data_IF_106204340282
#
_entry.id   IF_106204340282
#
_cell.length_a   1.000
_cell.length_b   1.000
_cell.length_c   1.000
_cell.angle_alpha   90.00
_cell.angle_beta   90.00
_cell.angle_gamma   90.00
#
_symmetry.space_group_name_H-M   'P 1'
#
loop_
_entity.id
_entity.type
_entity.pdbx_description
1 polymer ?
#
# COMPACT_ATOMS: atom_id res chain seq x y z
N UNK A 1 25.72 -29.00 -5.36
CA UNK A 1 26.62 -28.11 -4.77
C UNK A 1 25.97 -27.59 -3.05
N UNK A 2 26.22 -27.96 -2.20
CA UNK A 2 25.82 -27.85 -0.71
C UNK A 2 26.21 -26.66 -0.33
N UNK A 3 25.56 -24.83 -0.83
CA UNK A 3 25.89 -23.80 -0.19
C UNK A 3 25.66 -24.38 0.97
N UNK A 4 26.75 -24.33 2.47
CA UNK A 4 26.37 -23.79 3.53
C UNK A 4 25.26 -22.42 3.90
N UNK A 5 24.24 -22.83 4.59
CA UNK A 5 23.02 -21.33 4.67
C UNK A 5 24.07 -20.53 5.46
N UNK A 6 24.49 -19.39 4.61
CA UNK A 6 25.45 -18.35 5.09
C UNK A 6 24.77 -18.10 6.22
N UNK A 7 25.07 -18.33 7.46
CA UNK A 7 24.83 -17.61 8.92
C UNK A 7 23.90 -16.26 9.12
N UNK A 8 22.80 -15.88 8.55
CA UNK A 8 22.32 -14.60 8.92
C UNK A 8 23.09 -14.35 10.19
N UNK A 9 23.12 -12.74 10.25
CA UNK A 9 23.63 -11.92 11.23
C UNK A 9 22.59 -11.88 12.76
N UNK A 10 21.63 -12.40 12.53
CA UNK A 10 20.76 -12.40 13.73
C UNK A 10 20.68 -13.48 14.25
N UNK A 11 20.16 -13.50 16.14
CA UNK A 11 20.21 -14.27 16.52
C UNK A 11 18.52 -14.98 16.64
N UNK A 12 18.40 -16.30 16.95
CA UNK A 12 17.31 -17.15 16.93
C UNK A 12 16.23 -15.89 17.60
N UNK A 13 16.77 -15.29 18.51
CA UNK A 13 15.10 -14.36 19.23
C UNK A 13 15.08 -12.90 18.30
N UNK A 14 16.49 -12.36 17.94
CA UNK A 14 16.17 -11.42 16.89
C UNK A 14 15.61 -11.56 15.65
N UNK A 15 15.46 -12.85 15.08
CA UNK A 15 14.63 -13.21 13.78
C UNK A 15 13.21 -13.52 14.26
N UNK A 16 12.96 -14.35 15.59
CA UNK A 16 11.41 -14.33 16.25
C UNK A 16 10.53 -12.80 16.40
N UNK A 17 11.62 -11.92 17.13
CA UNK A 17 11.23 -10.00 16.94
C UNK A 17 11.22 -9.65 15.90
N UNK A 18 11.98 -10.12 14.73
CA UNK A 18 11.72 -9.66 13.27
C UNK A 18 9.93 -9.89 12.44
N UNK A 19 9.88 -10.88 12.97
CA UNK A 19 8.54 -11.90 13.05
C UNK A 19 7.52 -11.36 13.55
N UNK A 20 7.92 -11.13 14.61
CA UNK A 20 6.79 -10.75 15.64
C UNK A 20 6.44 -9.33 14.85
N UNK A 21 6.70 -8.05 14.79
CA UNK A 21 7.25 -6.95 14.34
C UNK A 21 5.98 -6.88 12.62
N UNK A 22 6.53 -7.97 11.93
CA UNK A 22 6.24 -8.22 10.54
C UNK A 22 4.55 -8.26 11.02
N UNK A 23 4.24 -9.43 11.74
CA UNK A 23 2.56 -10.15 12.25
C UNK A 23 2.27 -9.00 12.32
N UNK A 24 2.55 -8.54 13.64
CA UNK A 24 2.15 -7.19 14.20
C UNK A 24 1.53 -6.13 13.33
N UNK A 25 2.04 -5.59 12.52
CA UNK A 25 2.20 -4.68 11.32
C UNK A 25 0.66 -5.12 10.19
N UNK A 26 1.00 -6.39 9.71
CA UNK A 26 -0.09 -7.37 8.86
C UNK A 26 -1.55 -7.81 9.42
N UNK A 27 -1.08 -7.26 11.02
CA UNK A 27 -2.64 -7.40 11.44
C UNK A 27 -2.95 -6.37 11.76
N UNK A 28 -2.47 -5.05 11.48
CA UNK A 28 -3.28 -3.77 11.51
C UNK A 28 -4.54 -4.14 10.31
N UNK A 29 -5.49 -3.37 10.77
CA UNK A 29 -6.67 -3.60 9.68
C UNK A 29 -6.57 -2.79 8.72
N UNK A 30 -6.45 -3.33 7.68
CA UNK A 30 -5.78 -2.52 6.23
C UNK A 30 -7.56 -0.99 6.31
N UNK A 31 -6.81 -0.17 5.61
CA UNK A 31 -7.57 0.75 5.90
C UNK A 31 -8.80 1.26 5.11
N UNK A 32 -9.83 1.37 5.11
CA UNK A 32 -11.17 1.36 4.40
C UNK A 32 -11.14 1.89 3.22
N UNK A 33 -11.36 1.17 2.13
CA UNK A 33 -10.76 1.85 0.49
C UNK A 33 -12.55 1.88 -0.23
N UNK A 34 -12.38 3.19 0.16
CA UNK A 34 -14.16 3.82 -0.79
C UNK A 34 -14.05 3.61 -2.21
N UNK A 35 -12.65 3.69 -3.56
CA UNK A 35 -12.76 3.11 -4.45
C UNK A 35 -13.89 2.21 -5.22
N UNK A 36 -14.22 0.96 -4.28
CA UNK A 36 -15.20 -0.27 -5.18
C UNK A 36 -16.98 1.01 -4.83
N UNK A 37 -16.95 1.36 -3.86
CA UNK A 37 -18.12 2.39 -3.70
C UNK A 37 -17.93 3.28 -4.82
N UNK A 38 -16.98 4.03 -4.68
CA UNK A 38 -16.90 5.38 -5.89
C UNK A 38 -17.35 4.93 -7.61
N UNK A 39 -16.80 3.62 -7.71
CA UNK A 39 -17.24 2.95 -8.93
C UNK A 39 -18.32 2.88 -8.99
N UNK A 40 -18.45 1.57 -8.16
CA UNK A 40 -20.44 1.60 -8.41
C UNK A 40 -21.21 2.30 -8.36
N UNK A 41 -20.88 3.77 -8.09
CA UNK A 41 -21.91 4.81 -7.55
C UNK A 41 -22.12 5.66 -9.24
N UNK A 42 -20.66 5.25 -9.95
CA UNK A 42 -20.46 6.06 -11.18
C UNK A 42 -20.72 5.09 -12.12
N UNK A 43 -20.80 3.89 -11.84
CA UNK A 43 -21.46 2.85 -12.99
C UNK A 43 -22.96 2.90 -12.57
N UNK A 44 -23.29 2.89 -11.62
CA UNK A 44 -24.99 3.26 -11.51
C UNK A 44 -25.57 4.87 -11.98
N UNK A 45 -24.96 5.41 -11.42
CA UNK A 45 -25.54 7.07 -12.39
C UNK A 45 -25.65 6.52 -13.66
N UNK A 46 -24.14 6.43 -14.29
CA UNK A 46 -24.41 5.99 -16.33
C UNK A 46 -25.25 4.98 -16.21
N UNK A 47 -25.92 3.83 -15.98
CA UNK A 47 -26.67 3.10 -16.06
C UNK A 47 -28.33 3.69 -15.68
N UNK A 48 -28.13 4.63 -15.24
CA UNK A 48 -29.56 5.40 -15.10
C UNK A 48 -29.28 6.27 -15.68
N UNK A 49 -28.80 7.29 -16.13
CA UNK A 49 -28.68 8.21 -17.27
C UNK A 49 -28.88 7.39 -18.75
N UNK A 50 -28.34 6.66 -18.88
CA UNK A 50 -28.51 5.91 -20.38
C UNK A 50 -30.11 4.92 -20.33
N UNK A 51 -30.36 4.16 -19.23
CA UNK A 51 -31.52 3.90 -19.11
C UNK A 51 -32.82 4.57 -19.12
N UNK A 52 -32.89 5.75 -18.29
CA UNK A 52 -33.99 7.15 -18.45
C UNK A 52 -34.57 7.58 -19.84
N UNK A 53 -33.93 7.51 -20.91
CA UNK A 53 -34.75 7.79 -22.14
C UNK A 53 -35.31 7.03 -23.04
N UNK A 54 -34.98 5.54 -23.09
CA UNK A 54 -35.10 4.33 -22.83
C UNK A 54 -36.42 3.97 -22.55
N UNK A 55 -36.72 4.25 -21.00
CA UNK A 55 -38.08 4.05 -20.19
C UNK A 55 -38.95 5.12 -20.75
N UNK A 56 -39.01 5.60 -21.59
CA UNK A 56 -39.85 6.33 -21.84
C UNK A 56 -40.67 7.55 -20.83
N UNK A 57 -40.00 7.87 -19.62
CA UNK A 57 -40.44 8.27 -18.49
C UNK A 57 -41.04 9.96 -18.86
N UNK A 58 -42.16 10.04 -19.31
CA UNK A 58 -42.47 11.62 -19.14
C UNK A 58 -42.59 11.50 -17.89
N UNK A 59 -42.03 11.88 -16.81
CA UNK A 59 -42.25 12.51 -15.73
C UNK A 59 -42.94 13.75 -15.60
N UNK A 60 -43.64 14.62 -14.85
CA UNK A 60 -43.72 15.81 -14.98
C UNK A 60 -42.95 16.82 -14.91
N UNK A 61 -42.20 17.63 -15.32
CA UNK A 61 -41.59 18.71 -15.44
C UNK A 61 -40.51 18.96 -14.22
N UNK A 62 -41.34 19.10 -12.70
CA UNK A 62 -40.29 19.34 -11.81
C UNK A 62 -39.83 17.86 -11.23
N UNK A 63 -40.36 16.18 -11.67
CA UNK A 63 -39.95 15.54 -11.32
C UNK A 63 -38.56 15.11 -12.23
N UNK A 64 -38.74 15.05 -13.50
CA UNK A 64 -37.62 15.48 -14.41
C UNK A 64 -36.20 15.93 -13.69
N UNK A 65 -36.31 17.00 -13.42
CA UNK A 65 -35.57 17.75 -12.76
C UNK A 65 -34.58 17.21 -11.54
N UNK A 66 -35.57 17.00 -10.73
CA UNK A 66 -35.05 16.56 -9.51
C UNK A 66 -34.08 15.56 -10.19
N UNK A 67 -34.92 14.25 -10.81
CA UNK A 67 -34.15 12.92 -11.15
C UNK A 67 -32.97 13.50 -11.76
N UNK A 68 -32.57 14.01 -12.52
CA UNK A 68 -31.20 14.72 -13.63
C UNK A 68 -30.29 15.17 -12.51
N UNK A 69 -30.95 16.43 -11.34
CA UNK A 69 -30.21 16.69 -10.32
C UNK A 69 -29.22 15.40 -9.51
N UNK A 70 -30.32 14.57 -9.17
CA UNK A 70 -29.44 13.50 -8.30
C UNK A 70 -28.68 12.43 -9.11
N UNK A 71 -29.00 12.45 -10.45
CA UNK A 71 -28.26 11.54 -11.20
C UNK A 71 -27.15 12.72 -11.50
N UNK A 72 -27.04 13.77 -11.51
CA UNK A 72 -25.72 15.06 -11.90
C UNK A 72 -24.91 14.54 -10.37
N UNK A 73 -26.01 14.89 -8.57
CA UNK A 73 -24.60 14.42 -7.95
C UNK A 73 -24.39 13.10 -7.57
N UNK A 74 -24.58 12.05 -8.13
CA UNK A 74 -24.46 10.98 -8.00
C UNK A 74 -23.11 10.52 -8.95
N UNK A 75 -22.83 11.14 -10.09
CA UNK A 75 -21.39 10.73 -10.83
C UNK A 75 -21.05 12.09 -10.14
N UNK A 76 -20.90 13.37 -9.65
CA UNK A 76 -20.26 14.26 -9.68
C UNK A 76 -19.76 13.90 -8.14
N UNK A 77 -20.10 13.18 -7.00
CA UNK A 77 -20.43 12.72 -5.89
C UNK A 77 -19.47 11.38 -6.21
N UNK A 78 -19.64 10.87 -7.25
CA UNK A 78 -18.83 9.45 -7.17
C UNK A 78 -17.13 9.79 -8.02
N UNK A 79 -17.13 10.48 -8.81
CA UNK A 79 -16.16 11.05 -9.45
C UNK A 79 -14.86 11.98 -8.26
N UNK A 80 -15.83 12.75 -7.66
CA UNK A 80 -15.42 12.93 -6.53
C UNK A 80 -14.80 11.83 -5.58
N UNK A 81 -15.51 11.59 -5.06
CA UNK A 81 -15.07 9.95 -4.28
C UNK A 81 -14.31 9.43 -4.64
N UNK A 82 -13.80 8.88 -6.02
CA UNK A 82 -13.25 8.33 -6.86
C UNK A 82 -12.16 8.94 -6.75
N UNK A 83 -11.81 10.07 -7.22
CA UNK A 83 -10.32 10.55 -7.28
C UNK A 83 -9.57 11.16 -6.49
N UNK A 84 -10.98 11.65 -4.92
CA UNK A 84 -10.09 12.39 -3.77
C UNK A 84 -9.94 11.84 -3.01
N UNK A 85 -10.87 10.40 -2.65
CA UNK A 85 -10.78 9.45 -1.46
C UNK A 85 -10.01 8.53 -1.99
N UNK A 86 -9.40 7.78 -3.60
CA UNK A 86 -9.27 6.39 -3.56
C UNK A 86 -7.45 6.41 -3.40
N UNK A 87 -6.67 7.59 -2.93
CA UNK A 87 -5.36 7.23 -2.79
C UNK A 87 -5.00 7.49 -1.48
N UNK A 88 -6.02 6.83 -0.33
CA UNK A 88 -5.14 6.96 1.08
C UNK A 88 -4.58 5.65 1.55
N UNK A 89 -4.54 4.41 0.82
CA UNK A 89 -3.94 3.55 0.75
C UNK A 89 -2.20 3.59 0.58
N UNK A 90 -1.93 4.15 -0.84
CA UNK A 90 -0.44 4.20 -1.53
C UNK A 90 -0.21 5.15 -0.35
N UNK A 91 -0.84 6.90 -0.26
CA UNK A 91 0.04 7.92 0.17
C UNK A 91 0.48 7.85 1.86
N UNK A 92 -0.91 6.88 2.46
CA UNK A 92 -0.75 6.33 3.97
C UNK A 92 1.25 5.03 3.87
N UNK A 93 1.04 4.46 3.06
CA UNK A 93 1.84 2.92 2.83
C UNK A 93 3.15 3.96 2.52
N UNK A 94 3.36 5.07 1.39
CA UNK A 94 4.49 5.73 0.66
C UNK A 94 5.05 6.67 1.85
N UNK A 95 3.91 7.35 2.79
CA UNK A 95 4.45 8.16 3.96
C UNK A 95 4.77 7.54 4.77
N UNK A 96 4.50 5.95 5.27
CA UNK A 96 5.15 5.13 6.34
C UNK A 96 6.03 4.75 5.82
N UNK A 97 6.44 4.68 4.50
CA UNK A 97 7.84 3.88 3.76
C UNK A 97 8.72 5.14 3.90
N UNK A 98 8.36 6.20 3.67
CA UNK A 98 9.66 7.61 3.51
C UNK A 98 9.71 7.92 4.99
N UNK A 99 8.76 7.59 6.03
CA UNK A 99 9.36 7.94 7.70
C UNK A 99 10.03 6.60 8.11
N UNK A 100 10.14 5.27 7.66
CA UNK A 100 11.56 4.81 7.83
C UNK A 100 11.93 5.00 7.20
N UNK A 101 12.75 5.00 5.87
CA UNK A 101 13.67 5.19 5.43
C UNK A 101 14.32 6.42 6.07
N UNK A 102 13.40 8.00 6.22
CA UNK A 102 14.14 8.52 6.89
C UNK A 102 14.75 8.53 8.20
N UNK A 103 14.44 7.87 9.19
CA UNK A 103 14.64 7.38 10.54
C UNK A 103 15.77 6.14 10.06
N UNK A 104 16.06 5.97 9.05
CA UNK A 104 17.21 4.61 8.86
C UNK A 104 18.56 5.25 7.98
N UNK A 105 17.56 6.43 7.57
CA UNK A 105 18.77 7.29 6.58
C UNK A 105 19.45 8.16 7.54
N UNK A 106 19.09 8.72 8.08
CA UNK A 106 19.20 9.77 8.77
C UNK A 106 20.36 10.30 9.71
N UNK A 107 21.06 9.25 9.89
CA UNK A 107 22.87 9.49 10.45
C UNK A 107 22.56 9.65 11.73
N UNK A 108 21.70 9.84 12.68
CA UNK A 108 21.28 9.87 13.87
C UNK A 108 21.19 8.21 14.67
N UNK A 109 22.08 7.88 15.68
CA UNK A 109 22.09 6.93 16.34
C UNK A 109 20.56 6.16 16.66
N UNK A 110 19.99 5.46 15.74
CA UNK A 110 18.84 4.89 15.96
C UNK A 110 19.22 3.29 17.28
N UNK A 111 18.51 3.01 18.18
CA UNK A 111 18.49 2.02 18.70
C UNK A 111 18.69 0.67 17.97
N UNK A 112 18.97 -0.33 18.00
CA UNK A 112 18.72 -1.24 17.72
C UNK A 112 17.78 -2.17 17.27
N UNK A 113 16.57 -1.80 18.21
CA UNK A 113 15.12 -2.14 18.51
C UNK A 113 14.77 -1.14 17.50
N UNK A 114 14.70 0.37 17.65
CA UNK A 114 13.65 0.78 16.29
C UNK A 114 14.40 0.77 14.79
N UNK A 115 15.80 0.59 14.82
CA UNK A 115 16.42 0.34 13.51
C UNK A 115 15.45 -1.53 13.02
N UNK A 116 15.57 -2.14 13.89
CA UNK A 116 14.76 -3.10 13.14
C UNK A 116 13.26 -3.08 13.05
N UNK A 117 12.46 -2.07 14.04
CA UNK A 117 11.57 -1.29 13.53
C UNK A 117 11.24 -1.14 11.87
N UNK A 118 11.95 0.28 11.65
CA UNK A 118 11.99 1.11 11.17
C UNK A 118 12.05 -0.24 8.97
N UNK A 119 13.12 -0.60 9.58
CA UNK A 119 13.65 -1.85 8.86
C UNK A 119 12.02 -2.59 8.27
N UNK A 120 11.61 -3.42 9.31
CA UNK A 120 10.72 -4.27 9.07
C UNK A 120 9.23 -3.11 8.13
N UNK A 121 9.16 -1.85 8.83
CA UNK A 121 8.19 -0.76 8.30
C UNK A 121 8.43 -0.51 7.13
N UNK A 122 9.69 -0.54 6.51
CA UNK A 122 10.16 -0.01 5.46
C UNK A 122 9.86 -1.29 4.24
N UNK A 123 10.20 -2.29 4.66
CA UNK A 123 9.40 -3.34 3.89
C UNK A 123 8.13 -3.94 3.73
N UNK A 124 7.29 -3.48 4.71
CA UNK A 124 5.91 -4.16 4.79
C UNK A 124 5.21 -2.98 3.75
N UNK A 125 5.71 -1.81 3.90
CA UNK A 125 5.17 -0.40 3.10
C UNK A 125 5.63 -0.52 1.76
N UNK A 126 6.82 -1.03 1.49
CA UNK A 126 7.56 -0.89 0.69
C UNK A 126 6.70 -0.94 -0.94
N UNK A 127 5.82 -2.21 -1.27
CA UNK A 127 4.68 -2.89 -1.81
C UNK A 127 3.32 -2.29 -1.55
N UNK A 128 2.65 -1.82 -2.26
CA UNK A 128 1.25 -1.59 -1.89
C UNK A 128 0.09 -2.31 -3.01
N UNK A 129 -0.72 -2.95 -2.55
CA UNK A 129 -1.83 -3.89 -3.63
C UNK A 129 -2.98 -2.91 -3.55
N UNK A 130 -3.27 -1.89 -4.89
CA UNK A 130 -3.96 -1.41 -5.51
C UNK A 130 -5.24 -1.65 -5.95
N UNK A 131 -5.06 -3.26 -6.31
CA UNK A 131 -6.15 -3.93 -6.77
C UNK A 131 -5.30 -5.20 -7.56
N UNK A 132 -5.75 -5.22 -9.01
CA UNK A 132 -5.13 -6.26 -9.60
C UNK A 132 -3.14 -6.21 -9.66
N UNK A 133 -2.89 -4.59 -9.41
CA UNK A 133 -1.36 -4.35 -9.84
C UNK A 133 -0.75 -4.30 -8.31
N UNK A 134 0.38 -4.51 -8.38
CA UNK A 134 1.34 -4.12 -7.26
C UNK A 134 2.03 -3.11 -7.62
N UNK A 135 2.33 -1.91 -6.80
CA UNK A 135 2.85 -0.15 -7.44
C UNK A 135 3.40 -0.36 -6.07
N UNK A 136 4.77 0.41 -6.54
CA UNK A 136 5.82 0.57 -5.28
C UNK A 136 5.85 2.00 -4.67
N UNK A 137 5.39 1.92 -3.29
CA UNK A 137 4.75 2.92 -2.52
C UNK A 137 6.33 4.21 -2.05
N UNK A 138 7.81 3.39 -2.79
CA UNK A 138 8.64 4.19 -2.96
C UNK A 138 9.36 3.71 -3.81
N UNK A 139 10.54 5.13 -4.46
CA UNK A 139 11.79 4.26 -5.02
C UNK A 139 12.59 3.65 -5.17
N UNK A 140 12.90 2.51 -5.13
CA UNK A 140 13.69 1.44 -4.84
C UNK A 140 15.08 1.94 -5.20
N UNK A 141 15.20 2.24 -6.17
CA UNK A 141 16.44 3.04 -6.51
C UNK A 141 17.20 4.15 -5.66
N UNK A 142 16.36 4.79 -5.11
CA UNK A 142 16.49 5.94 -4.63
C UNK A 142 16.72 5.80 -3.25
N UNK A 143 15.50 5.01 -2.83
CA UNK A 143 15.70 4.27 -1.37
C UNK A 143 16.98 3.52 -1.30
N UNK A 144 17.52 2.59 -1.98
CA UNK A 144 19.14 1.88 -1.72
C UNK A 144 20.05 3.18 -1.56
N UNK A 145 19.97 4.02 -2.70
CA UNK A 145 21.14 5.35 -2.68
C UNK A 145 21.30 6.06 -1.03
N UNK A 146 20.10 6.29 -0.67
CA UNK A 146 19.61 6.72 0.54
C UNK A 146 19.59 6.12 2.28
N UNK A 147 19.77 4.69 2.08
CA UNK A 147 20.12 4.11 2.83
C UNK A 147 21.80 3.48 3.17
N UNK A 148 22.49 3.89 2.14
CA UNK A 148 23.85 3.77 2.61
C UNK A 148 24.30 2.50 3.01
N UNK A 149 25.18 3.10 4.12
CA UNK A 149 25.84 1.70 5.07
C UNK A 149 24.48 0.83 5.61
N UNK A 150 22.86 1.34 5.91
CA UNK A 150 22.32 0.53 6.76
C UNK A 150 21.66 -0.54 5.56
N UNK A 151 21.77 -0.22 4.70
CA UNK A 151 21.47 -1.49 3.11
C UNK A 151 22.03 -2.36 3.68
N UNK A 152 22.79 -3.02 3.99
CA UNK A 152 23.43 -4.11 4.15
C UNK A 152 22.40 -5.05 5.62
N UNK A 153 22.12 -3.90 6.64
CA UNK A 153 20.98 -4.54 7.16
C UNK A 153 19.84 -4.33 7.30
N UNK A 154 19.19 -3.64 6.39
CA UNK A 154 17.61 -3.48 5.55
C UNK A 154 17.76 -5.01 4.75
N UNK A 155 18.57 -5.26 4.18
CA UNK A 155 18.74 -6.43 3.19
C UNK A 155 18.62 -7.59 4.30
N UNK A 156 19.88 -7.40 5.25
CA UNK A 156 19.54 -8.92 6.07
C UNK A 156 18.19 -9.13 6.60
N UNK A 157 17.49 -8.24 7.40
CA UNK A 157 16.28 -8.21 7.90
C UNK A 157 15.06 -8.90 6.71
N UNK A 158 15.43 -8.49 5.54
CA UNK A 158 14.82 -9.16 4.26
C UNK A 158 14.93 -10.55 4.13
N UNK A 159 16.00 -10.60 4.07
CA UNK A 159 16.31 -12.47 4.06
C UNK A 159 15.78 -13.15 5.55
N UNK A 160 15.73 -12.42 6.63
CA UNK A 160 15.21 -13.12 7.46
C UNK A 160 13.65 -13.58 6.91
N UNK A 161 12.91 -12.38 6.95
CA UNK A 161 11.50 -12.57 6.38
C UNK A 161 11.20 -13.59 5.01
N UNK A 162 11.97 -13.78 4.47
CA UNK A 162 12.15 -14.72 3.37
C UNK A 162 11.97 -15.39 3.60
N UNK A 163 12.82 -16.13 4.37
CA UNK A 163 13.05 -17.71 4.80
C UNK A 163 11.79 -17.50 5.78
N UNK A 164 11.12 -16.99 6.64
CA UNK A 164 10.32 -17.68 7.86
C UNK A 164 8.89 -17.18 7.48
N UNK A 165 8.57 -16.33 6.68
CA UNK A 165 7.40 -15.88 5.99
C UNK A 165 6.94 -16.29 4.30
N UNK A 166 7.90 -15.81 4.04
CA UNK A 166 8.04 -16.80 2.32
C UNK A 166 7.34 -15.40 1.46
N UNK A 167 8.37 -15.22 0.65
CA UNK A 167 7.51 -13.86 -0.40
C UNK A 167 7.75 -12.21 -0.46
N UNK A 168 8.91 -12.13 0.25
CA UNK A 168 9.39 -10.46 0.41
C UNK A 168 10.45 -10.51 -0.19
N UNK A 169 10.09 -9.94 -1.64
CA UNK A 169 11.38 -9.74 -2.18
C UNK A 169 11.59 -7.87 -2.64
N UNK A 170 11.99 -7.34 -1.74
CA UNK A 170 11.50 -5.82 -1.72
C UNK A 170 13.26 -5.24 -2.19
N UNK A 171 14.76 -5.35 -1.66
CA UNK A 171 15.97 -5.11 -1.58
C UNK A 171 16.74 -6.16 -2.48
N UNK A 172 16.30 -7.38 -2.34
CA UNK A 172 17.06 -8.36 -3.04
C UNK A 172 16.63 -8.86 -4.41
N UNK A 173 17.35 -8.66 -5.37
CA UNK A 173 17.22 -8.99 -6.48
C UNK A 173 16.94 -10.84 -6.38
N UNK A 174 15.82 -11.06 -7.24
CA UNK A 174 15.88 -12.04 -7.50
C UNK A 174 16.51 -12.78 -8.71
N UNK A 175 17.40 -13.61 -8.22
CA UNK A 175 18.32 -14.64 -8.57
C UNK A 175 17.88 -14.58 -10.27
N UNK A 176 18.75 -14.05 -11.01
CA UNK A 176 18.90 -14.19 -12.64
C UNK A 176 18.82 -15.55 -13.05
#
# INVERSE_FOLDING_TARGET
>A
MNEKPESLPFTPAQRAAIVAEWRRIAAEPAPFNPRPWGCLAVIGGLVLFLALPQLGLRLPSPWNTVLLAVIGLLVAGGLLAGVFLGSGRYGRAAARAEAALQALSGGQPVDEAARMRHAVDLIAHAWVSDGPTLSAAVDLAQARQRLGANLAYVVAVERVLAQEIGDQHVFIEPAA
#
